data_IF_611154107681
#
_entry.id   IF_611154107681
#
_cell.length_a   1.000
_cell.length_b   1.000
_cell.length_c   1.000
_cell.angle_alpha   90.00
_cell.angle_beta   90.00
_cell.angle_gamma   90.00
#
_symmetry.space_group_name_H-M   'P 1'
#
loop_
_entity.id
_entity.type
_entity.pdbx_description
1 polymer ?
#
# COMPACT_ATOMS: atom_id res chain seq x y z
N UNK A 1 -11.10 4.76 2.18
CA UNK A 1 -11.97 5.53 2.48
C UNK A 1 -11.51 7.19 3.07
N UNK A 2 -10.51 6.75 3.72
CA UNK A 2 -9.94 8.02 4.83
C UNK A 2 -9.50 9.03 4.17
N UNK A 3 -8.66 8.28 2.88
CA UNK A 3 -7.61 9.54 2.04
C UNK A 3 -8.82 10.38 1.09
N UNK A 4 -9.95 9.74 1.03
CA UNK A 4 -10.73 10.79 -0.05
C UNK A 4 -11.77 11.39 0.62
N UNK A 5 -12.08 11.38 1.95
CA UNK A 5 -12.65 12.22 2.27
C UNK A 5 -11.72 13.43 2.96
N UNK A 6 -10.47 13.06 3.06
CA UNK A 6 -9.63 14.11 3.48
C UNK A 6 -9.25 14.86 2.30
N UNK A 7 -9.63 14.68 0.84
CA UNK A 7 -9.01 15.16 -0.13
C UNK A 7 -9.88 15.84 -0.89
N UNK A 8 -11.33 15.10 -0.11
CA UNK A 8 -12.67 16.27 -0.66
C UNK A 8 -13.08 17.51 0.29
N UNK A 9 -12.79 17.20 1.90
CA UNK A 9 -12.49 18.75 2.74
C UNK A 9 -11.49 19.30 2.27
N UNK A 10 -10.30 19.11 1.94
CA UNK A 10 -9.18 19.96 1.28
C UNK A 10 -9.43 20.65 0.54
N UNK A 11 -9.79 19.82 -0.98
CA UNK A 11 -9.70 20.72 -2.44
C UNK A 11 -11.26 20.69 -2.50
N UNK A 12 -11.87 20.53 -1.51
CA UNK A 12 -13.45 20.84 -1.90
C UNK A 12 -14.57 19.87 -3.25
N UNK A 13 -13.32 18.54 -4.07
CA UNK A 13 -13.43 17.76 -4.84
C UNK A 13 -14.70 17.11 -5.14
N UNK A 14 -15.36 16.76 -5.28
CA UNK A 14 -16.20 15.19 -5.41
C UNK A 14 -15.81 14.42 -5.71
N UNK A 15 -15.15 13.05 -5.14
CA UNK A 15 -14.42 12.03 -4.80
C UNK A 15 -15.28 10.82 -4.74
N UNK A 16 -14.68 9.77 -5.75
CA UNK A 16 -15.34 8.58 -6.25
C UNK A 16 -14.69 7.87 -6.16
N UNK A 17 -14.54 7.01 -4.91
CA UNK A 17 -13.49 5.73 -4.73
C UNK A 17 -13.67 4.66 -5.17
N UNK A 18 -12.66 3.28 -5.90
CA UNK A 18 -12.85 2.33 -6.40
C UNK A 18 -12.58 1.82 -5.41
N UNK A 19 -12.45 0.53 -5.61
CA UNK A 19 -11.76 -0.71 -4.34
C UNK A 19 -13.00 -2.17 -4.76
N UNK A 20 -12.04 -3.33 -4.29
CA UNK A 20 -12.71 -4.34 -5.14
C UNK A 20 -13.21 -5.17 -4.24
N UNK A 21 -13.79 -4.88 -2.60
CA UNK A 21 -13.53 -5.34 -1.73
C UNK A 21 -14.96 -4.48 -1.09
N UNK A 22 -16.19 -5.20 -1.20
CA UNK A 22 -17.54 -4.95 -0.40
C UNK A 22 -18.01 -4.13 0.59
N UNK A 23 -16.70 -4.77 1.85
CA UNK A 23 -16.73 -4.94 3.27
C UNK A 23 -16.54 -3.33 3.07
N UNK A 24 -15.27 -2.91 2.44
CA UNK A 24 -14.50 -1.91 2.53
C UNK A 24 -15.29 -0.87 2.36
N UNK A 25 -16.13 -1.12 0.61
CA UNK A 25 -16.86 -0.17 0.44
C UNK A 25 -18.03 0.54 1.50
N UNK A 26 -18.63 -0.13 1.61
CA UNK A 26 -20.05 -0.34 2.70
C UNK A 26 -19.89 0.71 3.79
N UNK A 27 -18.26 0.01 4.51
CA UNK A 27 -17.83 0.66 5.85
C UNK A 27 -17.55 1.71 5.66
N UNK A 28 -16.67 2.40 4.06
CA UNK A 28 -16.33 3.58 3.85
C UNK A 28 -17.45 4.80 3.95
N UNK A 29 -18.64 3.76 3.05
CA UNK A 29 -20.01 5.19 2.90
C UNK A 29 -20.70 5.50 4.30
N UNK A 30 -20.87 4.19 4.95
CA UNK A 30 -21.05 4.90 6.43
C UNK A 30 -20.39 5.73 7.24
N UNK A 31 -19.43 5.90 7.14
CA UNK A 31 -18.02 6.88 7.74
C UNK A 31 -17.89 7.98 7.26
N UNK A 32 -17.96 8.11 5.48
CA UNK A 32 -18.54 9.49 5.15
C UNK A 32 -20.34 9.84 4.99
N UNK A 33 -21.03 8.98 5.11
CA UNK A 33 -22.44 9.46 5.91
C UNK A 33 -22.00 9.88 7.13
N UNK A 34 -21.59 9.18 7.95
CA UNK A 34 -21.39 10.33 9.21
C UNK A 34 -20.55 11.58 9.80
N UNK A 35 -19.46 11.59 8.85
CA UNK A 35 -18.77 13.27 8.55
C UNK A 35 -19.56 13.57 7.59
N UNK A 36 -20.95 13.62 7.33
CA UNK A 36 -21.71 14.93 6.44
C UNK A 36 -21.20 14.58 5.12
N UNK A 37 -20.03 14.36 4.28
CA UNK A 37 -19.68 14.21 3.33
C UNK A 37 -20.37 13.25 1.95
N UNK A 38 -21.72 12.73 2.33
CA UNK A 38 -22.03 12.21 1.56
C UNK A 38 -22.73 12.21 0.35
N UNK A 39 -22.35 13.77 0.21
CA UNK A 39 -23.33 14.64 -1.30
C UNK A 39 -22.07 14.94 -2.18
N UNK A 40 -20.64 14.46 -1.58
CA UNK A 40 -19.01 14.90 -2.10
C UNK A 40 -18.44 13.61 -2.13
N UNK A 41 -18.75 12.27 -1.94
CA UNK A 41 -17.70 11.28 -1.86
C UNK A 41 -18.69 10.16 -1.52
N UNK A 42 -18.17 9.19 -2.87
CA UNK A 42 -18.95 8.31 -2.93
C UNK A 42 -18.07 7.18 -3.35
N UNK A 43 -18.26 6.01 -3.00
CA UNK A 43 -17.81 4.98 -3.04
C UNK A 43 -18.32 3.88 -4.45
N UNK A 44 -17.69 2.99 -5.13
CA UNK A 44 -18.02 1.96 -5.82
C UNK A 44 -16.96 1.04 -5.99
N UNK A 45 -17.86 -0.38 -6.34
CA UNK A 45 -17.00 -1.76 -5.84
C UNK A 45 -16.63 -2.30 -7.66
N UNK A 46 -15.31 -2.48 -7.93
CA UNK A 46 -14.72 -2.73 -8.91
C UNK A 46 -13.49 -3.15 -8.75
N UNK A 47 -13.08 -3.66 -10.12
CA UNK A 47 -11.35 -3.95 -10.25
C UNK A 47 -10.79 -3.15 -11.75
N UNK A 48 -9.56 -2.49 -10.30
CA UNK A 48 -8.70 -1.65 -11.01
C UNK A 48 -8.43 -1.61 -12.13
N UNK A 49 -8.29 -3.14 -12.74
CA UNK A 49 -7.53 -3.44 -14.22
C UNK A 49 -9.11 -3.15 -15.22
N UNK A 50 -10.47 -3.40 -14.83
CA UNK A 50 -11.68 -3.29 -15.48
C UNK A 50 -12.34 -2.24 -15.05
N UNK A 51 -11.87 -0.92 -14.79
CA UNK A 51 -12.65 0.03 -14.34
C UNK A 51 -13.93 0.76 -14.80
N UNK A 52 -15.71 0.52 -14.13
CA UNK A 52 -16.69 0.82 -14.02
C UNK A 52 -17.24 2.00 -14.72
N UNK A 53 -16.00 2.51 -15.68
CA UNK A 53 -16.39 4.39 -15.51
C UNK A 53 -15.85 3.95 -17.35
N UNK A 54 -16.95 5.24 -17.80
CA UNK A 54 -16.70 5.25 -19.23
C UNK A 54 -15.32 6.25 -19.32
N UNK A 55 -14.73 6.55 -20.42
CA UNK A 55 -13.37 7.07 -21.10
C UNK A 55 -13.86 8.64 -20.48
N UNK A 56 -12.59 9.44 -20.23
CA UNK A 56 -12.35 11.19 -20.13
C UNK A 56 -13.52 10.90 -19.18
N UNK A 57 -14.11 10.34 -18.11
CA UNK A 57 -14.98 10.58 -17.03
C UNK A 57 -14.23 11.64 -15.98
N UNK A 58 -13.16 11.87 -15.88
CA UNK A 58 -12.76 12.26 -14.38
C UNK A 58 -11.60 13.45 -14.98
N UNK A 59 -11.20 14.75 -14.07
CA UNK A 59 -10.65 15.72 -14.07
C UNK A 59 -9.36 15.32 -13.59
N UNK A 60 -9.18 14.79 -12.43
CA UNK A 60 -7.87 14.10 -11.81
C UNK A 60 -8.26 12.62 -11.25
N UNK A 61 -6.71 12.15 -11.21
CA UNK A 61 -6.87 10.38 -11.10
C UNK A 61 -5.62 10.66 -9.91
N UNK A 62 -5.79 9.99 -8.27
CA UNK A 62 -5.00 9.07 -7.54
C UNK A 62 -4.84 7.70 -6.91
N UNK A 63 -3.77 7.08 -6.87
CA UNK A 63 -3.68 5.98 -5.88
C UNK A 63 -3.28 6.10 -4.69
N UNK A 64 -3.07 5.34 -3.85
CA UNK A 64 -2.29 5.23 -2.37
C UNK A 64 -1.84 3.68 -2.31
N UNK A 65 -0.90 3.12 -2.50
CA UNK A 65 -0.48 2.00 -2.52
C UNK A 65 -1.59 0.52 -2.48
N UNK A 66 -2.33 1.08 -3.82
CA UNK A 66 -3.53 0.28 -4.60
C UNK A 66 -2.43 -0.35 -5.98
N UNK A 67 -1.62 0.08 -6.53
CA UNK A 67 -1.05 -0.23 -7.93
C UNK A 67 0.18 -1.38 -7.63
N UNK A 68 0.63 -1.22 -6.68
CA UNK A 68 1.35 -1.98 -6.22
C UNK A 68 0.60 -3.75 -6.60
N UNK A 69 -0.59 -4.10 -6.27
CA UNK A 69 -1.17 -5.63 -5.84
C UNK A 69 -1.53 -5.32 -7.76
N UNK A 70 -1.52 -4.56 -8.22
CA UNK A 70 -1.68 -5.20 -9.57
C UNK A 70 -0.63 -6.19 -10.89
N UNK A 71 -1.16 -6.93 -11.23
CA UNK A 71 -0.17 -8.02 -11.83
C UNK A 71 0.66 -7.63 -13.48
N UNK A 72 -0.58 -6.81 -14.10
CA UNK A 72 -0.25 -5.99 -14.64
C UNK A 72 -0.15 -4.29 -15.05
N UNK A 73 0.99 -4.02 -14.38
CA UNK A 73 0.88 -2.58 -13.79
C UNK A 73 1.01 -1.83 -15.84
N UNK A 74 1.37 -1.74 -16.60
CA UNK A 74 0.64 -1.30 -17.84
C UNK A 74 -0.77 -1.46 -18.14
N UNK A 75 -1.19 -2.02 -17.96
CA UNK A 75 -3.06 -2.76 -18.44
C UNK A 75 -3.28 -1.40 -17.17
N UNK A 76 -3.09 -1.74 -15.83
CA UNK A 76 -3.86 -0.75 -14.82
C UNK A 76 -3.52 0.20 -15.11
N UNK A 77 -2.43 1.13 -15.20
CA UNK A 77 -2.38 2.02 -15.95
C UNK A 77 -3.15 2.76 -17.22
N UNK A 78 -2.96 1.71 -17.93
CA UNK A 78 -3.98 1.89 -19.08
C UNK A 78 -5.89 2.33 -18.99
N UNK A 79 -6.02 1.34 -17.79
CA UNK A 79 -7.42 1.79 -17.46
C UNK A 79 -6.95 3.46 -16.82
N UNK A 80 -6.08 3.79 -15.91
CA UNK A 80 -6.02 5.22 -15.27
C UNK A 80 -6.17 6.09 -16.46
N UNK A 81 -5.61 6.06 -17.54
CA UNK A 81 -5.31 6.90 -18.45
C UNK A 81 -6.40 7.12 -19.28
N UNK A 82 -7.24 5.51 -19.47
CA UNK A 82 -8.67 5.95 -20.19
C UNK A 82 -9.71 6.73 -19.40
N UNK A 83 -10.06 6.62 -18.39
CA UNK A 83 -10.67 7.38 -17.20
C UNK A 83 -10.70 8.51 -17.40
N UNK A 84 -9.19 8.76 -17.17
CA UNK A 84 -8.87 10.61 -17.07
C UNK A 84 -8.90 11.26 -17.97
N UNK A 85 -9.89 12.64 -18.20
CA UNK A 85 -9.66 13.42 -19.31
C UNK A 85 -8.40 14.13 -19.92
N UNK A 86 -8.25 14.18 -21.41
CA UNK A 86 -6.96 14.23 -21.49
C UNK A 86 -6.10 16.00 -21.23
N UNK A 87 -5.04 15.75 -21.08
CA UNK A 87 -4.77 16.93 -20.41
C UNK A 87 -4.82 16.93 -18.72
N UNK A 88 -5.32 16.08 -17.83
CA UNK A 88 -5.51 16.07 -16.42
C UNK A 88 -4.47 15.61 -15.86
N UNK A 89 -4.53 15.38 -14.83
CA UNK A 89 -3.03 14.59 -13.83
C UNK A 89 -3.79 13.46 -12.95
N UNK A 90 -2.70 12.75 -13.01
CA UNK A 90 -2.78 11.43 -12.01
C UNK A 90 -1.85 11.52 -11.24
N UNK A 91 -2.09 11.10 -9.77
CA UNK A 91 -0.92 11.26 -8.83
C UNK A 91 -0.89 10.11 -8.57
N UNK A 92 0.20 9.26 -8.23
CA UNK A 92 0.79 7.77 -7.78
C UNK A 92 1.74 7.72 -6.69
N UNK A 93 1.52 6.73 -5.54
CA UNK A 93 2.13 6.78 -4.57
C UNK A 93 2.26 5.49 -4.43
N UNK A 94 3.27 4.95 -4.42
CA UNK A 94 3.55 3.64 -5.07
C UNK A 94 4.99 2.77 -4.40
N UNK A 95 4.70 1.29 -3.80
CA UNK A 95 5.77 0.73 -3.55
C UNK A 95 6.76 -0.37 -4.28
N UNK A 96 7.71 0.19 -4.17
CA UNK A 96 8.79 0.01 -5.56
C UNK A 96 10.26 -0.71 -4.74
N UNK A 97 11.21 -1.35 -5.42
CA UNK A 97 12.34 -1.77 -5.50
C UNK A 97 12.93 0.12 -6.00
N UNK A 98 14.36 0.48 -5.05
CA UNK A 98 15.07 1.15 -5.49
C UNK A 98 16.24 0.84 -6.02
N UNK A 99 17.05 1.97 -6.69
CA UNK A 99 18.12 1.38 -7.70
C UNK A 99 19.53 1.13 -6.56
N UNK A 100 18.86 0.73 -5.16
CA UNK A 100 19.93 0.28 -3.88
C UNK A 100 20.08 -1.49 -4.09
N UNK A 101 18.67 -1.72 -4.51
CA UNK A 101 17.78 -3.55 -4.78
C UNK A 101 19.64 -3.88 -5.44
N UNK A 102 19.88 -5.65 -5.51
CA UNK A 102 20.94 -6.04 -6.35
C UNK A 102 20.10 -7.29 -6.15
N UNK A 103 20.22 -7.62 -7.19
CA UNK A 103 18.96 -9.37 -7.31
C UNK A 103 20.38 -9.94 -7.00
N UNK A 104 21.23 -10.26 -7.18
CA UNK A 104 22.52 -11.12 -7.10
C UNK A 104 22.42 -10.98 -5.52
N UNK A 105 22.35 -10.08 -4.67
CA UNK A 105 22.45 -10.00 -2.97
C UNK A 105 21.48 -11.23 -2.16
N UNK A 106 21.54 -12.37 -1.63
CA UNK A 106 21.02 -12.96 -1.08
C UNK A 106 20.11 -12.36 -0.01
N UNK A 107 20.64 -11.71 0.38
CA UNK A 107 19.61 -10.83 1.70
C UNK A 107 18.52 -9.75 0.69
N UNK A 108 18.97 -8.91 -0.07
CA UNK A 108 18.16 -8.03 -0.52
C UNK A 108 16.91 -9.18 -1.46
N UNK A 109 17.30 -10.12 -2.21
CA UNK A 109 15.79 -11.17 -2.82
C UNK A 109 15.04 -11.35 -1.49
N UNK A 110 16.07 -12.19 -0.37
CA UNK A 110 15.11 -12.31 0.98
C UNK A 110 14.11 -11.24 1.38
N UNK A 111 14.64 -10.29 1.50
CA UNK A 111 13.72 -8.96 1.93
C UNK A 111 12.49 -8.69 0.93
N UNK A 112 12.58 -8.14 -0.35
CA UNK A 112 12.04 -8.11 -1.47
C UNK A 112 10.71 -9.72 -1.12
N UNK A 113 11.67 -10.79 -1.07
CA UNK A 113 10.04 -11.74 -1.05
C UNK A 113 9.06 -11.98 0.48
N UNK A 114 10.15 -11.74 1.24
CA UNK A 114 9.69 -11.30 2.59
C UNK A 114 8.21 -10.26 2.13
N UNK A 115 8.55 -9.01 1.52
CA UNK A 115 7.62 -8.30 2.12
C UNK A 115 6.52 -8.23 0.63
N UNK A 116 6.68 -9.32 -0.46
CA UNK A 116 5.60 -9.75 -1.42
C UNK A 116 4.85 -11.01 -0.96
N UNK A 117 5.53 -11.83 -0.75
CA UNK A 117 4.55 -12.86 0.45
C UNK A 117 3.81 -12.15 1.69
N UNK A 118 4.26 -11.35 2.37
CA UNK A 118 3.75 -10.96 3.82
C UNK A 118 2.59 -10.23 3.19
N UNK A 119 2.41 -9.12 2.15
CA UNK A 119 1.96 -8.30 1.94
C UNK A 119 0.60 -8.68 0.43
N UNK A 120 1.10 -9.99 0.00
CA UNK A 120 0.04 -10.87 -1.08
C UNK A 120 0.61 -9.68 -2.17
N UNK A 121 1.64 -9.44 -2.82
CA UNK A 121 1.88 -8.52 -4.00
C UNK A 121 2.50 -9.43 -4.82
N UNK A 122 2.16 -9.13 -6.08
CA UNK A 122 3.17 -9.70 -6.78
C UNK A 122 4.88 -9.36 -7.40
N UNK A 123 5.27 -9.47 -8.32
CA UNK A 123 6.62 -8.65 -8.38
C UNK A 123 7.06 -7.31 -8.29
N UNK A 124 7.50 -6.99 -7.38
CA UNK A 124 7.33 -5.77 -7.06
C UNK A 124 8.66 -4.86 -8.11
N UNK A 125 7.93 -3.99 -8.81
CA UNK A 125 8.85 -3.49 -9.68
C UNK A 125 9.77 -2.18 -9.46
N UNK A 126 10.88 -1.96 -9.51
CA UNK A 126 11.96 -0.77 -9.19
C UNK A 126 10.75 0.53 -10.09
N UNK A 127 11.59 1.39 -9.06
CA UNK A 127 11.12 2.88 -9.27
C UNK A 127 11.13 3.42 -10.73
N UNK A 128 12.22 2.96 -11.42
CA UNK A 128 12.26 3.65 -13.01
C UNK A 128 11.33 2.43 -13.85
N UNK A 129 11.34 1.25 -13.58
CA UNK A 129 9.98 0.28 -14.10
C UNK A 129 8.67 0.97 -14.17
N UNK A 130 8.38 1.48 -13.06
CA UNK A 130 7.00 2.02 -13.18
C UNK A 130 6.96 3.21 -13.76
N UNK A 131 7.79 4.14 -13.72
CA UNK A 131 8.24 5.08 -14.63
C UNK A 131 7.91 4.64 -16.20
N UNK A 132 8.48 3.77 -16.52
CA UNK A 132 8.51 3.05 -18.02
C UNK A 132 6.91 2.57 -18.42
N UNK A 133 6.50 2.06 -17.32
CA UNK A 133 4.90 1.57 -17.44
C UNK A 133 4.16 2.70 -17.82
N UNK A 134 3.84 3.84 -17.18
CA UNK A 134 3.62 4.94 -17.50
C UNK A 134 3.47 5.71 -18.41
N UNK A 135 4.79 5.85 -18.96
CA UNK A 135 5.11 6.42 -20.46
C UNK A 135 4.63 5.80 -21.79
N UNK A 136 4.86 4.13 -21.02
CA UNK A 136 4.12 2.81 -22.05
C UNK A 136 3.03 3.72 -22.45
N UNK A 137 2.05 3.69 -21.65
CA UNK A 137 0.95 4.07 -21.74
C UNK A 137 0.28 5.63 -22.35
N UNK A 138 1.23 6.02 -22.11
CA UNK A 138 1.26 7.79 -22.62
C UNK A 138 1.06 8.79 -22.01
N UNK A 139 1.02 8.32 -20.29
CA UNK A 139 1.70 9.62 -19.53
C UNK A 139 2.95 10.16 -19.74
N UNK A 140 3.22 11.53 -19.59
CA UNK A 140 4.65 11.98 -19.50
C UNK A 140 4.58 12.74 -17.84
N UNK A 141 5.31 12.07 -17.08
CA UNK A 141 6.15 12.32 -15.62
C UNK A 141 6.52 13.29 -15.54
N UNK A 142 5.69 14.50 -15.07
CA UNK A 142 6.25 15.93 -15.00
C UNK A 142 7.43 15.41 -13.51
N UNK A 143 7.15 14.81 -12.22
CA UNK A 143 7.46 14.89 -11.22
C UNK A 143 7.71 13.46 -10.65
N UNK A 144 8.62 12.64 -10.11
CA UNK A 144 8.67 11.62 -9.81
C UNK A 144 10.16 11.83 -8.41
N UNK A 145 9.41 11.42 -7.46
CA UNK A 145 10.54 11.40 -5.75
C UNK A 145 10.26 10.26 -5.07
N UNK A 146 11.36 9.80 -4.37
CA UNK A 146 11.59 9.12 -3.18
C UNK A 146 11.59 9.77 -1.78
N UNK A 147 10.13 10.17 -1.13
CA UNK A 147 10.14 10.39 -0.09
C UNK A 147 10.83 9.80 1.03
N UNK A 148 10.93 8.72 1.00
CA UNK A 148 11.11 7.90 1.76
C UNK A 148 12.75 8.15 1.88
N UNK A 149 13.58 8.69 1.11
CA UNK A 149 14.93 9.03 0.99
C UNK A 149 14.85 10.67 1.54
N UNK A 150 14.14 11.14 1.25
CA UNK A 150 14.21 12.70 1.90
C UNK A 150 13.93 12.74 3.37
N UNK A 151 13.81 11.91 4.18
CA UNK A 151 13.27 11.63 5.81
C UNK A 151 14.64 12.73 6.60
N UNK A 152 14.01 13.51 7.17
CA UNK A 152 15.02 14.14 8.51
C UNK A 152 14.70 13.47 9.72
N UNK A 153 15.80 12.87 10.00
CA UNK A 153 16.24 12.29 11.20
C UNK A 153 16.13 12.93 12.97
N UNK A 154 16.62 14.69 12.66
CA UNK A 154 16.47 15.39 13.51
C UNK A 154 14.68 15.48 13.82
N UNK A 155 13.73 15.58 13.36
CA UNK A 155 12.46 15.41 13.47
C UNK A 155 11.68 14.72 13.39
N UNK A 156 12.02 13.21 12.20
CA UNK A 156 10.88 12.49 11.72
C UNK A 156 11.64 10.82 12.31
N UNK A 157 10.69 10.00 12.60
CA UNK A 157 11.49 8.46 12.15
C UNK A 157 10.99 8.29 11.03
N UNK A 158 12.04 7.50 10.59
CA UNK A 158 12.40 6.48 9.36
C UNK A 158 10.47 5.44 9.40
N UNK A 159 10.05 5.77 8.45
CA UNK A 159 8.66 5.14 8.00
C UNK A 159 8.75 3.71 8.36
N UNK A 160 9.69 3.02 8.86
CA UNK A 160 10.05 1.28 9.18
C UNK A 160 9.79 1.39 10.94
N UNK A 161 10.39 2.45 11.50
CA UNK A 161 10.67 2.79 12.79
C UNK A 161 9.30 2.15 13.55
N UNK A 162 8.23 2.31 12.95
CA UNK A 162 6.76 1.16 14.09
C UNK A 162 7.62 -0.30 14.27
N UNK A 163 7.78 -1.04 13.07
CA UNK A 163 8.28 -2.21 13.08
C UNK A 163 9.29 -2.92 13.48
N UNK A 164 10.41 -1.74 14.37
CA UNK A 164 11.52 -2.22 14.44
C UNK A 164 11.33 -2.80 15.95
N UNK A 165 11.67 -3.51 16.24
CA UNK A 165 11.78 -4.73 17.73
C UNK A 165 12.47 -3.64 18.94
N UNK A 166 11.67 -3.64 19.84
CA UNK A 166 12.39 -2.85 20.91
C UNK A 166 11.59 -3.56 22.32
N UNK A 167 12.55 -4.09 23.05
CA UNK A 167 12.04 -4.91 24.65
C UNK A 167 12.02 -3.49 25.57
N UNK A 168 11.79 -2.31 25.48
CA UNK A 168 11.75 -1.31 26.36
C UNK A 168 10.26 -0.39 25.38
N UNK A 169 10.09 -0.30 24.23
CA UNK A 169 8.58 -0.12 24.11
C UNK A 169 7.46 -0.92 23.95
N UNK A 170 6.18 -0.96 24.98
CA UNK A 170 5.13 -1.72 24.81
C UNK A 170 4.71 -1.95 23.32
N UNK A 171 4.72 -1.30 22.47
CA UNK A 171 4.47 -0.86 20.87
C UNK A 171 4.94 -1.96 20.42
N UNK A 172 6.48 -2.16 20.40
CA UNK A 172 7.20 -2.62 19.57
C UNK A 172 7.63 -3.97 19.93
N UNK A 173 7.17 -4.24 21.38
CA UNK A 173 7.65 -5.78 21.96
C UNK A 173 7.06 -6.52 21.33
N UNK A 174 6.29 -6.62 20.57
CA UNK A 174 5.32 -7.61 19.78
C UNK A 174 6.06 -7.98 17.92
N UNK A 175 7.05 -7.02 18.04
CA UNK A 175 8.15 -7.38 16.84
C UNK A 175 9.02 -8.35 17.36
N UNK A 176 9.73 -8.19 18.47
CA UNK A 176 10.93 -8.84 19.13
C UNK A 176 10.56 -10.30 18.80
N UNK A 177 11.55 -11.40 19.29
CA UNK A 177 11.30 -12.76 19.35
C UNK A 177 10.89 -13.18 20.14
N UNK A 178 10.80 -12.68 21.55
CA UNK A 178 9.94 -12.99 22.69
C UNK A 178 8.76 -12.42 22.39
N UNK A 179 8.48 -11.37 21.63
CA UNK A 179 6.68 -10.78 21.81
C UNK A 179 6.26 -11.42 20.63
N UNK A 180 6.84 -12.38 19.41
CA UNK A 180 6.72 -13.03 18.37
C UNK A 180 6.15 -14.32 19.35
N UNK A 181 6.95 -14.86 19.86
CA UNK A 181 6.60 -16.28 20.62
C UNK A 181 5.66 -16.27 21.45
N UNK A 182 5.15 -15.24 22.20
CA UNK A 182 4.90 -15.07 23.23
C UNK A 182 2.58 -15.05 22.58
N UNK A 183 3.21 -14.06 21.48
CA UNK A 183 1.73 -14.07 20.25
C UNK A 183 1.68 -15.48 19.92
N UNK A 184 2.33 -15.94 19.33
CA UNK A 184 2.08 -17.17 18.48
C UNK A 184 1.34 -18.24 19.35
N UNK A 185 1.90 -18.42 20.84
CA UNK A 185 1.43 -19.25 21.59
C UNK A 185 0.24 -19.14 22.20
N UNK A 186 -0.17 -17.77 22.05
CA UNK A 186 -1.27 -17.41 22.89
C UNK A 186 -2.21 -17.76 21.45
N UNK A 187 -1.85 -17.26 20.10
CA UNK A 187 -3.51 -17.44 19.43
C UNK A 187 -3.44 -18.77 18.80
N UNK A 188 -2.45 -19.69 19.20
CA UNK A 188 -2.44 -20.98 18.98
C UNK A 188 -3.77 -21.67 20.46
N UNK A 189 -3.58 -21.64 21.08
CA UNK A 189 -4.03 -21.68 22.38
C UNK A 189 -5.79 -21.36 22.80
N UNK A 190 -5.34 -20.09 21.84
CA UNK A 190 -6.97 -19.42 21.69
C UNK A 190 -7.87 -20.34 20.48
N UNK A 191 -7.32 -20.48 19.45
CA UNK A 191 -7.75 -21.27 18.66
C UNK A 191 -7.62 -22.85 18.96
N UNK A 192 -6.98 -23.51 19.63
CA UNK A 192 -7.59 -25.32 20.67
C UNK A 192 -9.25 -24.72 21.19
N UNK A 193 -8.88 -23.93 22.15
CA UNK A 193 -10.07 -23.26 22.84
C UNK A 193 -11.68 -22.81 22.19
N UNK A 194 -11.78 -22.80 20.92
CA UNK A 194 -12.48 -21.72 20.08
C UNK A 194 -12.53 -20.35 20.11
N UNK A 195 -12.02 -19.48 20.96
CA UNK A 195 -11.73 -18.21 20.83
C UNK A 195 -11.15 -17.03 19.43
N UNK A 196 -10.40 -17.82 18.99
CA UNK A 196 -10.03 -17.39 17.55
C UNK A 196 -9.83 -18.66 16.18
N UNK A 197 -10.76 -18.12 15.27
CA UNK A 197 -10.72 -18.71 14.19
C UNK A 197 -9.36 -20.06 13.78
N UNK A 198 -9.47 -20.87 13.25
CA UNK A 198 -8.29 -21.91 12.86
C UNK A 198 -7.45 -21.53 11.70
N UNK A 199 -6.22 -21.16 11.91
CA UNK A 199 -4.91 -20.61 11.00
C UNK A 199 -4.71 -19.17 11.38
N UNK A 200 -5.48 -18.53 12.22
CA UNK A 200 -5.11 -17.08 12.97
C UNK A 200 -3.32 -17.10 13.12
N UNK A 201 -3.08 -17.69 13.81
CA UNK A 201 -1.22 -18.29 13.72
C UNK A 201 -0.99 -17.88 12.63
N UNK A 202 -1.24 -19.05 11.89
CA UNK A 202 -0.62 -18.87 10.62
C UNK A 202 -0.98 -17.25 9.83
N UNK A 203 -1.73 -16.83 9.86
CA UNK A 203 -1.81 -15.43 9.60
C UNK A 203 -1.22 -14.42 10.05
N UNK A 204 -0.76 -14.96 11.67
CA UNK A 204 0.13 -13.82 12.36
C UNK A 204 1.37 -14.18 11.95
N UNK A 205 1.78 -15.31 11.72
CA UNK A 205 3.66 -15.29 11.13
C UNK A 205 3.52 -15.10 9.89
N UNK A 206 2.63 -15.18 8.94
CA UNK A 206 3.24 -14.48 7.37
C UNK A 206 3.41 -13.02 7.44
N UNK A 207 2.32 -12.05 8.41
CA UNK A 207 2.20 -10.79 8.40
C UNK A 207 3.75 -10.63 8.91
N UNK A 208 3.99 -11.00 10.03
CA UNK A 208 5.18 -11.20 10.72
C UNK A 208 6.81 -11.10 9.60
N UNK A 209 6.58 -11.71 8.62
CA UNK A 209 7.27 -12.33 7.39
C UNK A 209 7.08 -10.76 6.60
N UNK A 210 6.00 -10.09 6.40
CA UNK A 210 6.12 -9.10 5.96
C UNK A 210 6.45 -8.06 6.03
N UNK A 211 6.24 -7.89 7.74
CA UNK A 211 7.19 -6.66 8.64
C UNK A 211 8.64 -6.79 8.35
N UNK A 212 9.19 -8.00 8.81
CA UNK A 212 10.75 -8.44 8.64
C UNK A 212 11.07 -7.84 7.43
N UNK A 213 10.34 -7.97 6.52
CA UNK A 213 10.76 -7.74 4.90
C UNK A 213 11.29 -6.86 5.03
N UNK A 214 9.76 -5.52 5.34
CA UNK A 214 9.56 -3.95 5.17
C UNK A 214 10.92 -3.55 6.34
N UNK A 215 10.85 -3.70 7.35
CA UNK A 215 12.58 -3.41 8.01
C UNK A 215 13.45 -3.34 7.36
N UNK A 216 13.69 -4.77 7.12
CA UNK A 216 15.32 -4.95 5.85
C UNK A 216 15.55 -4.11 5.45
N UNK A 217 13.99 -4.00 3.74
CA UNK A 217 14.11 -3.50 2.85
C UNK A 217 14.33 -1.86 3.29
N UNK A 218 13.95 -1.31 4.60
CA UNK A 218 14.19 -0.20 4.99
C UNK A 218 15.09 0.40 4.93
N UNK A 219 15.62 -0.46 6.43
CA UNK A 219 17.19 0.02 7.00
C UNK A 219 18.45 -0.65 5.34
N UNK A 220 17.88 -1.27 4.97
CA UNK A 220 19.37 -1.06 3.85
C UNK A 220 18.64 -0.20 2.70
N UNK A 221 17.72 0.18 2.57
CA UNK A 221 16.91 1.36 1.08
C UNK A 221 17.09 0.51 -0.10
N UNK A 222 16.30 -0.55 0.18
CA UNK A 222 16.32 -1.05 -0.92
C UNK A 222 14.96 -1.38 -1.41
N UNK A 223 14.00 -0.72 -0.78
CA UNK A 223 12.53 -0.99 -0.70
C UNK A 223 12.42 0.47 0.09
N UNK A 224 11.32 1.03 -1.11
CA UNK A 224 9.92 2.12 -0.94
C UNK A 224 9.19 2.17 -0.57
N UNK A 225 7.78 2.31 0.05
CA UNK A 225 6.71 2.34 0.38
C UNK A 225 5.94 4.11 -0.51
N UNK A 226 7.00 5.22 -0.53
CA UNK A 226 6.53 5.95 -0.86
C UNK A 226 7.28 6.75 -2.02
N UNK A 227 6.75 6.25 -3.26
CA UNK A 227 7.84 6.55 -4.50
C UNK A 227 6.35 7.02 -5.23
#
# INVERSE_FOLDING_TARGET
GGPARNISRFSRASVIGLNNNQYQVTRAGQLTKNEGLQDRVSFVKGDFMHQPFEDNSFDAVYQIEATAHAPDKVKCYAEIFRVLKPGQLFASYEWCMTEKHDPTNPKHVKAKKDIEEGNALPDIFTTDQVVEALEQVGFEVLERDDLAASYNPEIEYPWYYHLVPSYVSPYRFQFTGAGRFVATKGLNAMEMVGLMPKGSSGVSSFLNTGAQGLVVGGQLETFTPMF
#
